data_IF_757299130244
#
_entry.id   IF_757299130244
#
_cell.length_a   1.000
_cell.length_b   1.000
_cell.length_c   1.000
_cell.angle_alpha   90.00
_cell.angle_beta   90.00
_cell.angle_gamma   90.00
#
_symmetry.space_group_name_H-M   'P 1'
#
loop_
_entity.id
_entity.type
_entity.pdbx_description
1 polymer ?
#
# COMPACT_ATOMS: atom_id res chain seq x y z
N UNK A 1 -15.44 0.21 14.15
CA UNK A 1 -13.75 -0.08 13.92
C UNK A 1 -12.83 -0.26 12.87
N UNK A 2 -12.39 0.94 12.40
CA UNK A 2 -11.34 0.95 11.31
C UNK A 2 -10.07 1.27 11.88
N UNK A 3 -8.73 0.46 11.27
CA UNK A 3 -7.33 1.26 11.46
C UNK A 3 -6.82 1.52 10.46
N UNK A 4 -5.94 2.07 10.38
CA UNK A 4 -5.61 2.96 9.06
C UNK A 4 -3.59 3.00 9.11
N UNK A 5 -3.11 2.54 8.08
CA UNK A 5 -1.60 2.71 7.97
C UNK A 5 -1.03 3.44 6.75
N UNK A 6 -0.46 4.34 7.16
CA UNK A 6 0.12 4.70 5.78
C UNK A 6 1.83 4.82 5.88
N UNK A 7 2.55 4.61 4.10
CA UNK A 7 4.14 4.24 4.17
C UNK A 7 4.06 6.02 3.35
N UNK A 8 4.68 6.91 3.64
CA UNK A 8 4.53 7.98 2.74
C UNK A 8 6.32 7.79 2.01
N UNK A 9 6.69 8.88 1.03
CA UNK A 9 7.47 8.88 0.00
C UNK A 9 8.21 7.44 0.28
N UNK A 10 7.44 6.51 -0.35
CA UNK A 10 8.30 5.15 -1.06
C UNK A 10 8.43 5.66 -2.19
N UNK A 11 10.09 5.29 -2.63
CA UNK A 11 10.09 5.61 -3.74
C UNK A 11 9.57 4.06 -4.62
N UNK A 12 8.62 4.77 -6.20
CA UNK A 12 8.30 4.42 -7.47
C UNK A 12 6.73 4.78 -7.94
N UNK A 13 6.60 4.33 -8.95
CA UNK A 13 5.63 4.94 -9.34
C UNK A 13 4.19 3.94 -8.75
N UNK A 14 3.16 5.57 -8.75
CA UNK A 14 2.32 5.16 -7.92
C UNK A 14 1.10 4.33 -8.87
N UNK A 15 0.99 4.56 -10.16
CA UNK A 15 0.60 3.29 -11.18
C UNK A 15 0.94 2.04 -11.27
N UNK A 16 2.07 1.93 -10.92
CA UNK A 16 2.74 0.51 -10.85
C UNK A 16 2.23 -0.19 -9.60
N UNK A 17 2.41 0.84 -8.20
CA UNK A 17 1.71 0.26 -7.23
C UNK A 17 0.20 -0.33 -6.87
N UNK A 18 -0.50 0.63 -7.42
CA UNK A 18 -1.79 0.38 -7.37
C UNK A 18 -1.95 -0.97 -8.70
N UNK A 19 -1.28 -1.51 -9.18
CA UNK A 19 -1.94 -3.22 -9.65
C UNK A 19 -1.54 -3.55 -8.83
N UNK A 20 -0.49 -3.81 -7.78
CA UNK A 20 -0.77 -4.85 -6.05
C UNK A 20 -1.28 -4.40 -5.26
N UNK A 21 -2.13 -3.17 -5.00
CA UNK A 21 -3.12 -2.98 -4.37
C UNK A 21 -4.03 -3.25 -4.71
N UNK A 22 -4.70 -2.92 -5.95
CA UNK A 22 -5.79 -3.75 -6.54
C UNK A 22 -5.97 -5.08 -6.03
N UNK A 23 -5.09 -5.75 -5.85
CA UNK A 23 -5.27 -6.98 -5.41
C UNK A 23 -5.69 -7.63 -4.29
N UNK A 24 -5.15 -6.51 -3.42
CA UNK A 24 -5.90 -6.60 -2.02
C UNK A 24 -7.20 -6.13 -1.21
N UNK A 25 -7.63 -5.06 -2.09
CA UNK A 25 -8.84 -4.28 -1.97
C UNK A 25 -9.72 -5.28 -2.01
N UNK A 26 -10.45 -5.36 -0.63
CA UNK A 26 -11.90 -6.42 -0.42
C UNK A 26 -11.43 -7.73 0.32
N UNK A 27 -10.35 -7.53 0.19
CA UNK A 27 -9.97 -9.02 0.13
C UNK A 27 -9.47 -9.16 2.28
N UNK A 28 -9.95 -10.26 3.03
CA UNK A 28 -9.90 -10.64 3.86
C UNK A 28 -7.89 -10.36 4.64
N UNK A 29 -7.75 -10.19 5.45
CA UNK A 29 -6.35 -9.43 6.16
C UNK A 29 -5.81 -10.79 5.95
N UNK A 30 -5.96 -11.79 6.91
CA UNK A 30 -4.74 -12.76 6.33
C UNK A 30 -4.69 -13.15 4.67
N UNK A 31 -5.76 -13.18 3.88
CA UNK A 31 -5.90 -14.09 2.71
C UNK A 31 -5.04 -12.97 2.01
N UNK A 32 -5.30 -11.38 2.28
CA UNK A 32 -4.38 -10.12 1.35
C UNK A 32 -3.19 -10.56 1.56
N UNK A 33 -2.33 -10.61 3.27
CA UNK A 33 -0.86 -11.17 3.29
C UNK A 33 -0.51 -11.93 2.23
N UNK A 34 -1.53 -13.37 2.02
CA UNK A 34 -0.90 -14.70 1.62
C UNK A 34 -1.00 -14.25 -0.08
N UNK A 35 -1.90 -13.12 -0.46
CA UNK A 35 -1.78 -12.66 -1.83
C UNK A 35 -0.64 -12.13 -2.24
N UNK A 36 0.14 -11.11 -1.29
CA UNK A 36 1.23 -10.37 -1.36
C UNK A 36 2.21 -10.95 -1.12
N UNK A 37 2.30 -12.26 -0.68
CA UNK A 37 3.84 -13.06 -0.36
C UNK A 37 4.05 -13.68 -1.27
N UNK A 38 2.89 -14.28 -2.68
CA UNK A 38 2.98 -14.73 -3.77
C UNK A 38 2.87 -13.93 -4.68
N UNK A 39 2.79 -12.75 -4.28
CA UNK A 39 3.08 -11.55 -5.84
C UNK A 39 4.28 -11.25 -5.98
N UNK A 40 4.76 -11.35 -7.37
CA UNK A 40 6.22 -10.98 -7.71
C UNK A 40 6.25 -9.85 -8.24
N UNK A 41 6.50 -8.67 -7.38
CA UNK A 41 6.03 -7.65 -7.91
C UNK A 41 6.99 -6.85 -6.70
N UNK A 42 7.50 -5.56 -7.18
CA UNK A 42 8.37 -4.95 -6.27
C UNK A 42 7.93 -4.27 -5.21
N UNK A 43 6.25 -4.10 -5.07
CA UNK A 43 5.69 -3.36 -4.25
C UNK A 43 5.23 -4.44 -3.67
N UNK A 44 5.15 -5.42 -3.61
CA UNK A 44 4.25 -6.14 -3.07
C UNK A 44 4.53 -6.45 -0.99
N UNK A 45 6.34 -6.85 -1.31
CA UNK A 45 6.73 -6.45 0.37
C UNK A 45 6.46 -4.82 1.40
N UNK A 46 6.55 -3.57 0.40
CA UNK A 46 6.38 -2.51 1.01
C UNK A 46 4.67 -2.45 1.45
N UNK A 47 4.00 -2.99 0.56
CA UNK A 47 2.26 -3.02 0.92
C UNK A 47 1.93 -3.79 1.85
N UNK A 48 2.56 -5.05 1.89
CA UNK A 48 2.44 -5.85 3.22
C UNK A 48 2.96 -5.46 4.21
N UNK A 49 4.33 -5.02 4.24
CA UNK A 49 4.54 -3.79 5.69
C UNK A 49 3.59 -3.30 6.30
N UNK A 50 2.59 -2.22 5.24
CA UNK A 50 1.49 -1.31 5.61
C UNK A 50 0.59 -2.22 6.14
N UNK A 51 -0.14 -3.33 5.45
CA UNK A 51 -0.99 -4.08 5.63
C UNK A 51 -1.22 -4.64 6.89
N UNK A 52 0.66 -5.45 7.54
CA UNK A 52 0.56 -5.57 8.61
C UNK A 52 0.53 -4.26 9.56
N UNK A 53 1.05 -3.00 9.37
CA UNK A 53 0.83 -1.83 10.36
C UNK A 53 -0.62 -1.71 10.59
N UNK A 54 -1.45 -1.58 9.55
CA UNK A 54 -2.55 -1.74 9.62
C UNK A 54 -3.57 -2.31 10.55
N UNK A 55 -3.32 -4.03 10.45
CA UNK A 55 -4.20 -4.81 11.41
C UNK A 55 -3.05 -4.56 12.90
N UNK A 56 -1.96 -4.82 13.00
CA UNK A 56 -1.40 -3.88 14.66
C UNK A 56 -1.84 -2.69 15.10
N UNK A 57 -2.40 -2.01 14.16
CA UNK A 57 -3.23 -0.61 15.00
C UNK A 57 -4.57 -1.29 15.10
N UNK A 58 -4.92 -1.56 14.17
CA UNK A 58 -6.61 -2.44 14.51
C UNK A 58 -6.39 -2.94 15.79
N UNK A 59 -5.64 -3.97 16.17
CA UNK A 59 -5.44 -4.96 17.67
C UNK A 59 -5.32 -3.99 18.80
N UNK A 60 -4.23 -2.57 18.41
CA UNK A 60 -4.11 -1.59 19.48
C UNK A 60 -5.39 -0.68 19.79
N UNK A 61 -6.22 -0.73 18.90
CA UNK A 61 -7.37 0.05 18.93
C UNK A 61 -8.56 -0.65 20.21
N UNK A 62 -8.44 -2.04 19.79
CA UNK A 62 -9.15 -2.42 20.44
C UNK A 62 -8.78 -4.12 21.05
N UNK A 63 -8.71 -4.60 21.97
CA UNK A 63 -8.21 -5.87 22.74
C UNK A 63 -9.19 -6.99 21.77
N UNK A 64 -10.43 -6.76 21.69
CA UNK A 64 -11.55 -7.69 21.21
C UNK A 64 -11.31 -8.01 19.96
N UNK A 65 -10.61 -7.43 19.49
CA UNK A 65 -10.50 -7.55 17.51
C UNK A 65 -9.82 -8.81 17.13
N UNK A 66 -10.91 -9.43 16.82
CA UNK A 66 -10.15 -10.66 15.71
C UNK A 66 -9.95 -10.27 14.61
N UNK A 67 -8.41 -10.74 14.35
CA UNK A 67 -8.24 -10.64 13.15
C UNK A 67 -8.41 -11.00 11.75
N UNK A 68 -8.87 -12.16 12.10
CA UNK A 68 -9.66 -12.82 11.18
C UNK A 68 -10.74 -12.38 10.59
N UNK A 69 -11.19 -11.46 11.01
CA UNK A 69 -12.53 -11.18 10.74
C UNK A 69 -12.37 -9.90 10.17
N UNK A 70 -11.18 -9.16 10.24
CA UNK A 70 -10.25 -8.07 9.45
C UNK A 70 -10.90 -8.10 8.10
N UNK A 71 -11.19 -7.26 7.35
CA UNK A 71 -10.80 -6.81 5.94
C UNK A 71 -10.07 -5.82 5.36
N UNK A 72 -9.65 -5.89 4.19
CA UNK A 72 -9.38 -4.39 3.99
C UNK A 72 -10.58 -3.75 2.79
N UNK A 73 -10.45 -2.93 4.13
CA UNK A 73 -12.08 -1.63 3.35
C UNK A 73 -11.39 -0.88 2.43
N UNK A 74 -10.33 0.27 2.58
CA UNK A 74 -10.02 1.12 1.82
C UNK A 74 -8.50 0.86 1.77
N UNK A 75 -7.31 0.74 0.05
CA UNK A 75 -6.83 0.71 -0.35
C UNK A 75 -6.18 1.74 -1.43
N UNK A 76 -5.10 2.18 -1.18
CA UNK A 76 -4.81 3.39 -2.69
C UNK A 76 -3.96 3.94 -2.36
N UNK A 77 -3.08 4.39 -3.30
CA UNK A 77 -1.67 4.91 -3.19
C UNK A 77 -1.81 6.26 -4.26
N UNK A 78 -1.38 7.29 -3.61
CA UNK A 78 -1.28 8.37 -3.75
C UNK A 78 0.35 9.04 -4.93
N UNK A 79 -0.31 10.13 -5.20
CA UNK A 79 1.14 10.01 -5.85
C UNK A 79 1.86 11.29 -5.09
N UNK A 80 3.57 11.02 -4.45
CA UNK A 80 3.99 12.02 -3.98
C UNK A 80 4.96 13.01 -4.53
N UNK A 81 5.85 13.28 -3.96
CA UNK A 81 6.42 14.87 -4.37
C UNK A 81 7.32 13.85 -5.49
N UNK A 82 8.18 14.56 -6.81
CA UNK A 82 8.82 14.06 -7.88
C UNK A 82 10.10 15.07 -7.56
N UNK A 83 11.22 14.15 -7.62
CA UNK A 83 12.01 14.85 -6.85
C UNK A 83 12.81 14.93 -8.49
N UNK A 84 13.12 15.77 -9.16
CA UNK A 84 13.68 16.19 -10.28
C UNK A 84 15.69 15.44 -10.25
N UNK A 85 15.91 14.70 -11.74
CA UNK A 85 16.89 14.88 -11.34
C UNK A 85 17.82 14.51 -12.79
N UNK A 86 18.91 14.76 -12.73
CA UNK A 86 19.33 15.41 -14.33
C UNK A 86 20.70 13.96 -14.44
N UNK A 87 20.38 13.17 -15.70
CA UNK A 87 21.87 12.02 -16.19
C UNK A 87 22.53 12.90 -17.59
N UNK A 88 23.86 12.49 -17.09
CA UNK A 88 24.77 12.63 -18.48
C UNK A 88 23.98 12.37 -19.60
N UNK A 89 24.53 12.85 -20.54
CA UNK A 89 23.91 12.30 -21.90
C UNK A 89 25.32 12.32 -22.84
N UNK A 90 25.41 11.74 -23.89
CA UNK A 90 26.12 12.23 -24.87
C UNK A 90 26.19 13.28 -25.55
N UNK A 91 27.14 13.75 -26.03
CA UNK A 91 27.26 15.34 -26.72
C UNK A 91 27.11 16.37 -26.01
N UNK A 92 27.02 16.35 -24.76
CA UNK A 92 27.07 17.59 -23.74
C UNK A 92 25.70 17.64 -23.23
N UNK A 93 24.89 16.77 -23.97
CA UNK A 93 23.72 17.01 -23.47
C UNK A 93 22.93 16.42 -21.72
N UNK A 94 21.75 16.24 -21.47
CA UNK A 94 21.38 16.04 -20.05
C UNK A 94 20.34 16.28 -20.39
N UNK A 95 19.79 14.70 -20.16
CA UNK A 95 18.43 13.87 -19.67
C UNK A 95 18.04 14.46 -18.56
N UNK A 96 16.80 14.56 -18.49
CA UNK A 96 15.84 15.20 -17.69
C UNK A 96 15.24 13.90 -16.81
N UNK A 97 15.20 13.61 -15.22
CA UNK A 97 14.05 12.38 -15.40
C UNK A 97 13.47 12.39 -13.49
N UNK A 98 12.94 12.35 -13.76
CA UNK A 98 12.09 12.43 -12.13
C UNK A 98 12.05 11.24 -11.51
N UNK A 99 12.70 11.06 -10.17
CA UNK A 99 12.43 9.81 -9.05
C UNK A 99 10.89 9.98 -8.60
N UNK A 100 10.02 9.61 -8.94
CA UNK A 100 8.59 9.40 -8.27
C UNK A 100 8.81 8.26 -7.09
N UNK A 101 7.60 9.15 -6.08
CA UNK A 101 7.54 9.14 -4.89
C UNK A 101 5.71 8.49 -4.66
N UNK A 102 5.29 7.72 -3.60
CA UNK A 102 4.00 7.32 -3.74
C UNK A 102 3.95 7.21 -2.23
N UNK A 103 2.39 7.72 -2.11
CA UNK A 103 2.10 7.44 -0.42
C UNK A 103 1.03 6.58 -0.39
N UNK A 104 1.03 4.94 0.25
CA UNK A 104 0.37 4.08 0.30
C UNK A 104 -0.40 4.32 1.44
N UNK A 105 -1.56 3.57 1.51
CA UNK A 105 -2.37 3.91 2.50
C UNK A 105 -3.60 2.82 2.42
N UNK A 106 -2.99 2.00 3.53
CA UNK A 106 -4.67 0.83 3.60
C UNK A 106 -4.75 1.10 4.58
N UNK A 107 -6.25 0.68 5.06
CA UNK A 107 -7.54 0.51 6.08
C UNK A 107 -7.72 -0.63 5.98
N UNK A 108 -8.24 -0.94 7.52
CA UNK A 108 -8.78 -2.62 7.79
C UNK A 108 -9.91 -2.27 8.61
N UNK A 109 -11.11 -3.18 8.67
CA UNK A 109 -12.07 -2.83 9.30
C UNK A 109 -12.79 -4.15 9.58
N UNK A 110 -13.64 -4.47 10.55
CA UNK A 110 -14.60 -5.38 10.29
C UNK A 110 -15.56 -5.68 8.85
N UNK A 111 -15.87 -6.92 9.19
CA UNK A 111 -16.25 -7.24 8.03
C UNK A 111 -17.37 -6.87 7.57
N UNK A 112 -18.18 -6.98 8.28
CA UNK A 112 -19.69 -6.52 8.15
C UNK A 112 -19.53 -5.15 7.78
N UNK A 113 -18.66 -3.69 7.38
CA UNK A 113 -18.09 -2.67 7.06
C UNK A 113 -18.02 -3.05 5.43
N UNK A 114 -17.48 -3.45 5.09
CA UNK A 114 -17.39 -4.25 3.71
C UNK A 114 -18.03 -4.89 3.36
N UNK A 115 -19.18 -5.49 3.69
CA UNK A 115 -20.03 -6.47 3.33
C UNK A 115 -21.64 -5.75 2.95
N UNK A 116 -21.30 -4.11 3.54
CA UNK A 116 -22.54 -3.80 3.10
C UNK A 116 -22.41 -2.85 2.01
N UNK A 117 -21.80 -3.39 0.92
CA UNK A 117 -21.72 -2.33 -0.24
C UNK A 117 -22.94 -2.66 -0.93
#
# INVERSE_FOLDING_TARGET
MEARAEARYVRGSAQKARLVIDLIRGQQAGKAITILQATNKRFAPTIEKVLRSAIANAENKSNDVDVDQLIVTEAYVNEGPRAKRVRPAPMGRAYRYQRRMSHIVVTVGPKTTAGKK
#
